data_IF_009191832589
#
_entry.id   IF_009191832589
#
_cell.length_a   1.000
_cell.length_b   1.000
_cell.length_c   1.000
_cell.angle_alpha   90.00
_cell.angle_beta   90.00
_cell.angle_gamma   90.00
#
_symmetry.space_group_name_H-M   'P 1'
#
loop_
_entity.id
_entity.type
_entity.pdbx_description
1 polymer ?
#
# COMPACT_ATOMS: atom_id res chain seq x y z
N UNK A 1 37.18 22.02 -22.44
CA UNK A 1 37.65 20.56 -22.09
C UNK A 1 37.34 20.41 -20.15
N UNK A 2 35.73 20.17 -19.91
CA UNK A 2 35.68 20.47 -18.50
C UNK A 2 35.43 19.42 -18.29
N UNK A 3 36.21 18.67 -16.92
CA UNK A 3 35.81 17.38 -16.29
C UNK A 3 35.14 17.97 -15.61
N UNK A 4 34.16 17.41 -14.74
CA UNK A 4 33.29 17.17 -13.25
C UNK A 4 34.39 16.35 -12.38
N UNK A 5 34.15 17.46 -11.63
CA UNK A 5 34.66 16.77 -9.81
C UNK A 5 33.18 15.68 -9.54
N UNK A 6 33.90 14.47 -9.60
CA UNK A 6 33.36 13.77 -9.23
C UNK A 6 33.51 14.09 -6.85
N UNK A 7 32.46 14.44 -6.69
CA UNK A 7 32.68 14.41 -4.94
C UNK A 7 32.46 13.05 -4.43
N UNK A 8 33.59 12.41 -3.76
CA UNK A 8 33.22 11.03 -2.97
C UNK A 8 32.58 11.19 -1.68
N UNK A 9 31.81 9.72 -2.05
CA UNK A 9 30.47 9.51 -0.94
C UNK A 9 31.21 9.26 0.12
N UNK A 10 30.30 10.44 1.36
CA UNK A 10 30.96 9.50 2.35
C UNK A 10 30.81 8.52 3.05
N UNK A 11 31.81 7.69 3.06
CA UNK A 11 32.14 6.04 3.42
C UNK A 11 32.21 6.42 4.94
N UNK A 12 30.67 6.02 5.60
CA UNK A 12 30.50 6.28 7.05
C UNK A 12 31.36 5.23 7.61
N UNK A 13 32.37 5.92 8.49
CA UNK A 13 33.42 5.17 9.13
C UNK A 13 32.64 4.28 10.30
N UNK A 14 34.07 2.92 10.25
CA UNK A 14 33.21 2.09 11.58
C UNK A 14 33.89 2.16 12.78
N UNK A 15 32.84 2.63 13.47
CA UNK A 15 32.77 3.10 15.32
C UNK A 15 33.00 2.01 15.82
N UNK A 16 34.56 1.43 16.27
CA UNK A 16 35.71 0.76 17.02
C UNK A 16 35.28 0.90 18.66
N UNK A 17 34.35 0.14 19.28
CA UNK A 17 34.17 1.05 20.83
C UNK A 17 33.46 0.44 21.27
N UNK A 18 33.78 -1.11 21.56
CA UNK A 18 33.31 -1.65 22.64
C UNK A 18 33.61 -1.50 24.01
N UNK A 19 32.69 -0.76 24.76
CA UNK A 19 32.37 0.19 26.17
C UNK A 19 30.84 -0.63 27.14
N UNK A 20 31.62 -1.20 27.89
CA UNK A 20 30.44 -1.37 29.08
C UNK A 20 29.32 -0.37 29.47
N UNK A 21 28.20 -0.80 29.39
CA UNK A 21 27.02 -0.31 30.37
C UNK A 21 26.40 0.95 29.38
N UNK A 22 26.04 0.64 27.97
CA UNK A 22 25.23 1.51 26.89
C UNK A 22 23.60 0.40 26.63
N UNK A 23 22.93 0.62 26.35
CA UNK A 23 21.32 0.19 25.78
C UNK A 23 22.00 -0.89 24.45
N UNK A 24 21.93 -1.91 24.86
CA UNK A 24 21.95 -2.85 23.40
C UNK A 24 21.44 -1.84 22.34
N UNK A 25 22.49 -1.88 21.06
CA UNK A 25 22.10 -1.62 19.63
C UNK A 25 21.02 -2.49 19.05
N UNK A 26 20.09 -1.59 19.18
CA UNK A 26 18.97 -2.49 18.24
C UNK A 26 19.13 -2.65 16.85
N UNK A 27 19.29 -3.99 16.22
CA UNK A 27 19.92 -4.95 15.24
C UNK A 27 18.91 -3.78 14.31
N UNK A 28 20.30 -4.09 13.25
CA UNK A 28 19.37 -2.86 11.96
C UNK A 28 18.18 -3.31 11.64
N UNK A 29 18.04 -4.50 11.45
CA UNK A 29 16.52 -4.88 11.08
C UNK A 29 15.48 -4.43 11.68
N UNK A 30 15.68 -3.89 12.77
CA UNK A 30 14.87 -3.76 14.02
C UNK A 30 15.04 -1.86 14.35
N UNK A 31 15.38 -1.57 13.06
CA UNK A 31 15.59 0.16 13.71
C UNK A 31 14.51 0.84 12.33
N UNK A 32 14.21 1.81 13.36
CA UNK A 32 12.51 2.63 12.62
C UNK A 32 13.24 3.26 11.71
N UNK A 33 13.34 2.64 10.23
CA UNK A 33 13.58 3.49 9.19
C UNK A 33 13.13 5.00 8.71
N UNK A 34 12.11 4.81 9.13
CA UNK A 34 11.00 6.40 8.83
C UNK A 34 11.01 7.21 10.10
N UNK A 35 10.71 8.43 10.23
CA UNK A 35 10.15 8.82 11.62
C UNK A 35 8.76 9.52 10.89
N UNK A 36 7.82 9.00 11.97
CA UNK A 36 6.45 9.25 11.41
C UNK A 36 6.08 10.37 12.49
N UNK A 37 5.56 11.26 11.68
CA UNK A 37 4.69 12.54 12.74
C UNK A 37 3.45 12.58 12.22
N UNK A 38 2.89 11.96 13.54
CA UNK A 38 1.21 12.18 13.49
C UNK A 38 0.88 13.77 14.41
N UNK A 39 -0.26 14.42 14.12
CA UNK A 39 -0.80 15.27 14.26
C UNK A 39 -2.31 14.40 14.80
N UNK A 40 -2.50 15.09 16.06
CA UNK A 40 -3.94 14.79 17.07
C UNK A 40 -4.37 16.34 17.84
N UNK A 41 -5.65 16.09 17.62
CA UNK A 41 -6.42 16.43 18.77
C UNK A 41 -6.20 16.58 19.97
N UNK A 42 -6.42 17.50 20.71
CA UNK A 42 -6.10 17.59 22.37
C UNK A 42 -6.81 16.06 22.47
N UNK A 43 -8.03 16.05 22.71
CA UNK A 43 -9.03 14.61 23.16
C UNK A 43 -8.66 13.32 22.41
N UNK A 44 -7.82 13.57 21.66
CA UNK A 44 -7.68 11.89 21.02
C UNK A 44 -5.77 11.64 21.11
N UNK A 45 -5.18 12.70 21.93
CA UNK A 45 -3.81 12.61 22.29
C UNK A 45 -4.37 11.96 23.69
N UNK A 46 -5.18 12.70 24.89
CA UNK A 46 -5.59 12.47 26.05
C UNK A 46 -5.90 10.94 26.13
N UNK A 47 -6.95 10.52 24.90
CA UNK A 47 -7.33 8.82 25.03
C UNK A 47 -5.98 7.77 24.58
N UNK A 48 -5.31 8.53 23.84
CA UNK A 48 -4.28 7.45 23.35
C UNK A 48 -3.07 7.41 24.32
N UNK A 49 -2.92 8.54 25.03
CA UNK A 49 -2.04 8.42 26.30
C UNK A 49 -2.73 7.03 27.65
N UNK A 50 -4.17 7.69 27.90
CA UNK A 50 -4.43 7.05 28.82
C UNK A 50 -4.43 5.54 28.80
N UNK A 51 -4.69 5.17 27.00
CA UNK A 51 -4.76 3.43 26.46
C UNK A 51 -3.23 3.11 26.73
N UNK A 52 -2.33 3.73 26.42
CA UNK A 52 -1.34 3.92 26.65
C UNK A 52 -0.39 3.56 28.00
N UNK A 53 -1.02 3.98 28.92
CA UNK A 53 -0.19 4.08 30.23
C UNK A 53 -1.02 2.71 31.02
N UNK A 54 -2.19 2.74 30.56
CA UNK A 54 -3.26 1.21 31.10
C UNK A 54 -2.54 -0.04 30.39
N UNK A 55 -2.28 -0.23 29.28
CA UNK A 55 -1.47 -1.17 28.78
C UNK A 55 -0.08 -1.29 28.99
N UNK A 56 1.10 -0.41 29.78
CA UNK A 56 2.14 -0.37 30.56
C UNK A 56 2.85 -0.90 28.86
N UNK A 57 2.26 0.35 27.91
CA UNK A 57 3.63 0.11 26.84
C UNK A 57 3.50 1.96 26.53
N UNK A 58 4.92 2.09 25.57
CA UNK A 58 5.00 3.34 24.93
C UNK A 58 4.15 3.54 24.36
N UNK A 59 3.48 4.88 24.60
CA UNK A 59 2.60 5.59 23.31
C UNK A 59 2.88 5.12 21.98
N UNK A 60 4.53 5.70 21.38
CA UNK A 60 4.77 5.25 19.93
C UNK A 60 4.91 3.88 19.69
N UNK A 61 4.68 2.94 20.41
CA UNK A 61 4.86 1.48 20.28
C UNK A 61 3.29 0.94 20.17
N UNK A 62 1.93 1.81 20.57
CA UNK A 62 0.91 1.05 20.62
C UNK A 62 0.04 2.20 19.67
N UNK A 63 0.60 3.20 19.24
CA UNK A 63 0.12 3.74 17.93
C UNK A 63 0.59 3.47 16.38
N UNK A 64 1.83 3.18 16.75
CA UNK A 64 2.72 1.84 15.77
C UNK A 64 1.84 0.57 15.50
N UNK A 65 1.79 -0.10 16.25
CA UNK A 65 0.94 -1.50 16.13
C UNK A 65 -0.62 -1.26 15.41
N UNK A 66 -1.01 -0.36 15.76
CA UNK A 66 -2.22 0.18 15.69
C UNK A 66 -2.34 0.81 13.68
N UNK A 67 -1.14 1.26 13.71
CA UNK A 67 -1.17 1.89 12.09
C UNK A 67 -0.23 0.70 11.03
N UNK A 68 0.61 -0.20 11.94
CA UNK A 68 1.11 -1.36 10.99
C UNK A 68 -0.13 -1.78 10.09
N UNK A 69 -0.93 -2.61 10.87
CA UNK A 69 -2.32 -3.24 10.08
C UNK A 69 -3.05 -2.32 9.00
N UNK A 70 -2.76 -0.50 8.78
CA UNK A 70 -3.26 -0.11 7.92
C UNK A 70 -2.17 0.40 7.18
N UNK A 71 -1.08 0.19 7.21
CA UNK A 71 0.09 -0.33 6.64
C UNK A 71 0.19 -1.34 5.66
N UNK A 72 -0.30 -1.93 6.11
CA UNK A 72 -0.18 -3.79 5.57
C UNK A 72 -1.79 -3.72 4.70
N UNK A 73 -2.76 -2.45 4.78
CA UNK A 73 -3.91 -2.82 3.79
C UNK A 73 -3.49 -1.38 2.38
N UNK A 74 -2.25 -0.40 2.73
CA UNK A 74 -1.99 -0.09 1.36
C UNK A 74 -0.88 -0.65 0.96
N UNK A 75 -0.57 -1.86 0.54
CA UNK A 75 0.34 -2.62 -0.33
C UNK A 75 -0.09 -1.28 -1.80
N UNK A 76 0.81 -1.05 -2.19
CA UNK A 76 0.62 -0.35 -3.76
C UNK A 76 0.27 -1.86 -4.76
N UNK A 77 -0.32 -1.84 -5.50
CA UNK A 77 -0.63 -2.96 -6.50
C UNK A 77 0.73 -3.18 -6.76
N UNK A 78 1.09 -4.21 -7.50
CA UNK A 78 2.06 -4.47 -8.33
C UNK A 78 1.82 -3.97 -9.89
N UNK A 79 2.80 -4.22 -10.56
CA UNK A 79 2.55 -3.26 -12.16
C UNK A 79 1.99 -4.48 -12.97
N UNK A 80 2.20 -6.07 -12.60
CA UNK A 80 1.47 -7.20 -12.67
C UNK A 80 0.39 -7.21 -12.63
N UNK A 81 -0.41 -6.77 -11.32
CA UNK A 81 -1.50 -6.71 -10.71
C UNK A 81 -2.79 -5.86 -11.58
N UNK A 82 -1.95 -4.23 -11.29
CA UNK A 82 -2.27 -3.36 -12.10
C UNK A 82 -2.48 -3.61 -14.32
N UNK A 83 -1.62 -4.27 -14.14
CA UNK A 83 -1.80 -4.67 -15.68
C UNK A 83 -2.95 -5.87 -16.10
N UNK A 84 -3.03 -7.11 -15.20
CA UNK A 84 -4.11 -7.71 -15.21
C UNK A 84 -5.79 -6.87 -15.26
N UNK A 85 -5.65 -6.01 -14.77
CA UNK A 85 -6.69 -5.31 -14.46
C UNK A 85 -6.88 -4.29 -15.18
N UNK A 86 -6.73 -4.06 -16.11
CA UNK A 86 -6.12 -3.21 -17.39
C UNK A 86 -6.84 -4.12 -18.24
N UNK A 87 -6.04 -5.45 -18.34
CA UNK A 87 -6.79 -6.39 -19.20
C UNK A 87 -8.06 -6.85 -19.14
N UNK A 88 -8.25 -7.05 -17.84
CA UNK A 88 -9.66 -7.18 -17.76
C UNK A 88 -11.02 -6.16 -17.94
N UNK A 89 -10.25 -5.17 -17.24
CA UNK A 89 -11.47 -3.89 -18.32
C UNK A 89 -11.42 -3.66 -20.17
N UNK A 90 -10.45 -4.24 -20.52
CA UNK A 90 -10.72 -4.12 -21.70
C UNK A 90 -11.38 -5.08 -22.70
N UNK A 91 -11.52 -6.26 -21.71
CA UNK A 91 -11.62 -7.85 -22.07
C UNK A 91 -13.65 -7.40 -22.02
N UNK A 92 -13.74 -6.62 -20.44
CA UNK A 92 -15.35 -6.42 -20.10
C UNK A 92 -16.12 -5.59 -21.48
N UNK A 93 -15.39 -4.31 -21.90
CA UNK A 93 -15.68 -2.87 -22.52
C UNK A 93 -15.94 -3.98 -23.89
N UNK A 94 -14.81 -4.70 -24.56
CA UNK A 94 -14.97 -5.61 -25.57
C UNK A 94 -16.22 -6.47 -25.75
N UNK A 95 -16.33 -7.46 -24.64
CA UNK A 95 -17.76 -7.87 -24.48
C UNK A 95 -19.60 -7.33 -24.65
N UNK A 96 -18.91 -5.81 -24.02
CA UNK A 96 -20.35 -5.10 -24.39
C UNK A 96 -20.44 -4.27 -25.56
N UNK A 97 -19.28 -4.55 -26.57
CA UNK A 97 -19.14 -3.71 -27.70
C UNK A 97 -19.88 -5.23 -28.46
N UNK A 98 -19.88 -6.34 -28.62
CA UNK A 98 -20.17 -7.71 -28.79
C UNK A 98 -21.60 -7.78 -28.15
N UNK A 99 -21.54 -8.26 -27.18
CA UNK A 99 -23.30 -7.79 -27.09
C UNK A 99 -24.12 -6.47 -27.37
N UNK A 100 -23.71 -5.36 -27.35
CA UNK A 100 -24.23 -4.86 -28.69
C UNK A 100 -24.52 -5.12 -30.32
N UNK A 101 -23.64 -5.64 -30.64
CA UNK A 101 -23.41 -6.24 -32.24
C UNK A 101 -24.51 -7.44 -32.22
N UNK A 102 -24.42 -8.22 -31.09
CA UNK A 102 -25.50 -9.18 -30.98
C UNK A 102 -27.03 -9.38 -31.26
N UNK A 103 -27.21 -7.76 -30.66
CA UNK A 103 -28.11 -7.53 -30.06
C UNK A 103 -28.94 -6.73 -31.54
N UNK A 104 -27.97 -6.14 -32.73
CA UNK A 104 -28.14 -5.46 -33.68
C UNK A 104 -28.28 -6.48 -34.90
N UNK A 105 -27.84 -7.74 -34.36
CA UNK A 105 -28.01 -8.61 -35.19
C UNK A 105 -28.94 -9.71 -34.96
N UNK A 106 -30.03 -9.05 -34.14
CA UNK A 106 -31.34 -9.86 -33.24
C UNK A 106 -30.72 -11.64 -32.89
N UNK A 107 -29.45 -11.19 -32.61
CA UNK A 107 -28.57 -12.54 -31.48
C UNK A 107 -29.14 -11.65 -29.68
N UNK A 108 -30.80 -11.92 -29.68
CA UNK A 108 -30.62 -11.03 -28.70
C UNK A 108 -30.34 -11.93 -27.21
N UNK A 109 -30.28 -13.05 -27.13
CA UNK A 109 -30.00 -14.41 -25.79
C UNK A 109 -28.54 -13.97 -26.02
N UNK A 110 -27.61 -14.20 -26.90
CA UNK A 110 -26.31 -14.31 -26.87
C UNK A 110 -25.63 -13.12 -26.54
N UNK A 111 -26.78 -11.44 -26.78
CA UNK A 111 -26.24 -10.37 -26.30
C UNK A 111 -26.60 -10.19 -24.68
N UNK A 112 -27.66 -11.31 -24.26
CA UNK A 112 -28.03 -10.86 -22.76
C UNK A 112 -26.88 -11.58 -22.07
N UNK A 113 -26.56 -12.75 -22.27
CA UNK A 113 -25.21 -13.56 -21.89
C UNK A 113 -23.78 -12.78 -21.84
N UNK A 114 -23.46 -12.11 -23.00
CA UNK A 114 -22.19 -11.46 -23.20
C UNK A 114 -22.33 -9.89 -21.83
N UNK A 115 -23.26 -9.60 -22.22
CA UNK A 115 -23.89 -8.55 -21.18
C UNK A 115 -23.42 -8.61 -19.73
N UNK A 116 -24.12 -9.97 -19.42
CA UNK A 116 -24.20 -10.09 -17.96
C UNK A 116 -22.97 -10.85 -17.63
N UNK A 117 -21.88 -11.34 -18.44
CA UNK A 117 -20.72 -11.69 -17.69
C UNK A 117 -19.65 -10.33 -18.43
N UNK A 118 -19.79 -9.49 -18.93
CA UNK A 118 -19.51 -7.80 -19.01
C UNK A 118 -19.61 -7.05 -17.55
N UNK A 119 -21.08 -7.65 -16.74
CA UNK A 119 -20.84 -6.69 -15.54
C UNK A 119 -20.37 -7.55 -15.04
N UNK A 120 -20.15 -9.06 -14.53
CA UNK A 120 -19.80 -9.57 -13.20
C UNK A 120 -18.10 -9.07 -13.19
N UNK A 121 -17.57 -9.18 -14.55
CA UNK A 121 -16.18 -8.76 -14.48
C UNK A 121 -16.10 -7.20 -13.97
N UNK A 122 -17.03 -6.19 -14.46
CA UNK A 122 -16.92 -4.89 -14.37
C UNK A 122 -17.20 -4.54 -12.55
N UNK A 123 -17.49 -5.64 -11.89
CA UNK A 123 -18.31 -5.37 -10.39
C UNK A 123 -16.95 -6.59 -9.55
N UNK A 124 -16.39 -7.19 -10.44
CA UNK A 124 -15.00 -7.96 -9.62
C UNK A 124 -13.97 -6.67 -9.14
N UNK A 125 -13.94 -5.75 -10.37
CA UNK A 125 -12.73 -4.52 -10.70
C UNK A 125 -13.36 -4.12 -9.86
N UNK A 126 -14.55 -3.35 -9.50
CA UNK A 126 -14.83 -2.24 -8.44
C UNK A 126 -14.50 -2.43 -7.38
N UNK A 127 -14.61 -3.92 -6.96
CA UNK A 127 -14.04 -4.40 -5.63
C UNK A 127 -12.71 -4.70 -5.48
N UNK A 128 -12.31 -4.51 -6.37
CA UNK A 128 -10.24 -4.58 -6.27
C UNK A 128 -9.64 -3.50 -6.21
N UNK A 129 -10.31 -1.95 -7.03
CA UNK A 129 -9.74 -0.42 -6.59
C UNK A 129 -10.68 0.10 -5.90
N UNK A 130 -11.42 -0.31 -4.94
CA UNK A 130 -11.91 0.20 -3.16
C UNK A 130 -11.24 0.31 -2.49
#
# INVERSE_FOLDING_TARGET
MDTPLQTPTPEKRKRVGSARGGRKEIPIEERRVKRIVLRFTEEEYAELKHNASKSGRQLAVMVRSQFQDLVQLKKPWTAEQFRLCRELATLSSAMEALARQANQEGLTSLGAEALEAARKVSRYLDTCIA
#
